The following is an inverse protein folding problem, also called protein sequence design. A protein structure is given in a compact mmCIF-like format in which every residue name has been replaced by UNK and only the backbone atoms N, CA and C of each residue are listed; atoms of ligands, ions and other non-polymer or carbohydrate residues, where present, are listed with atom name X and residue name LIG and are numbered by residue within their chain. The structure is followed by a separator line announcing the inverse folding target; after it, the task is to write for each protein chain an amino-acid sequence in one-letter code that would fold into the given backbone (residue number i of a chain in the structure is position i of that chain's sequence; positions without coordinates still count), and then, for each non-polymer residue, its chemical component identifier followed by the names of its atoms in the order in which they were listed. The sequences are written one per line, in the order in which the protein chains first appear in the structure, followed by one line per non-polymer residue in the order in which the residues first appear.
data_IF_918672455109
#
_entry.id   IF_918672455109
#
_cell.length_a   1.000
_cell.length_b   1.000
_cell.length_c   1.000
_cell.angle_alpha   90.00
_cell.angle_beta   90.00
_cell.angle_gamma   90.00
#
_symmetry.space_group_name_H-M   'P 1'
#
loop_
_entity.id
_entity.type
_entity.pdbx_description
1 polymer ?
#
# COMPACT_ATOMS: atom_id res chain seq x y z
N UNK A 1 -22.50 -17.14 -9.60
CA UNK A 1 -21.93 -15.94 -9.99
C UNK A 1 -20.12 -15.94 -9.77
N UNK A 2 -19.88 -15.55 -11.20
CA UNK A 2 -18.57 -15.57 -11.55
C UNK A 2 -17.89 -15.03 -10.47
N UNK A 3 -16.85 -15.94 -10.00
CA UNK A 3 -15.84 -15.32 -9.11
C UNK A 3 -15.08 -14.60 -9.95
N UNK A 4 -14.87 -12.90 -9.24
CA UNK A 4 -14.01 -12.34 -9.98
C UNK A 4 -12.87 -12.61 -9.60
N UNK A 5 -11.92 -12.97 -10.89
CA UNK A 5 -10.35 -14.13 -10.42
C UNK A 5 -9.58 -12.79 -10.04
N UNK A 6 -9.65 -11.78 -9.55
CA UNK A 6 -8.93 -10.51 -9.00
C UNK A 6 -8.52 -10.23 -8.17
N UNK A 7 -9.36 -10.83 -6.81
CA UNK A 7 -9.54 -10.66 -5.27
C UNK A 7 -9.43 -11.68 -4.30
N UNK A 8 -8.41 -12.08 -3.91
CA UNK A 8 -8.16 -13.18 -2.89
C UNK A 8 -8.22 -12.62 -1.57
N UNK A 9 -9.73 -12.55 -1.21
CA UNK A 9 -10.29 -12.86 -0.17
C UNK A 9 -9.34 -13.88 1.33
N UNK A 10 -9.54 -13.12 2.71
CA UNK A 10 -8.44 -14.08 3.18
C UNK A 10 -8.41 -12.96 4.19
N UNK A 11 -7.61 -13.51 5.13
CA UNK A 11 -7.02 -13.26 6.23
C UNK A 11 -5.65 -13.59 5.57
N UNK A 12 -4.94 -11.86 6.33
CA UNK A 12 -3.31 -12.04 6.69
C UNK A 12 -2.80 -12.33 8.06
N UNK A 13 -2.24 -13.27 8.69
CA UNK A 13 -1.36 -13.21 9.87
C UNK A 13 0.16 -13.03 9.92
N UNK A 14 0.29 -12.28 10.23
CA UNK A 14 1.71 -11.41 10.87
C UNK A 14 2.43 -12.78 11.41
N UNK A 15 3.70 -12.92 10.79
CA UNK A 15 4.22 -13.81 11.68
C UNK A 15 5.69 -13.50 12.26
N UNK A 16 6.45 -12.40 11.53
CA UNK A 16 7.72 -11.64 12.03
C UNK A 16 7.63 -10.69 11.41
N UNK A 17 8.22 -10.01 12.57
CA UNK A 17 8.64 -8.13 12.22
C UNK A 17 10.25 -8.45 12.51
N UNK A 18 11.30 -8.19 11.97
CA UNK A 18 12.71 -7.72 12.49
C UNK A 18 13.20 -6.43 12.16
N UNK A 19 14.31 -5.96 12.54
CA UNK A 19 15.02 -4.95 11.88
C UNK A 19 16.37 -4.87 11.74
N UNK A 20 17.07 -4.81 10.86
CA UNK A 20 18.42 -5.27 11.06
C UNK A 20 19.36 -4.68 9.84
N UNK A 21 20.63 -4.42 9.90
CA UNK A 21 21.65 -4.71 8.86
C UNK A 21 21.97 -5.46 7.56
N UNK A 22 21.63 -5.67 6.53
CA UNK A 22 21.78 -6.62 5.38
C UNK A 22 23.78 -7.27 5.85
N UNK A 23 24.53 -6.11 5.65
CA UNK A 23 25.94 -5.91 6.30
C UNK A 23 26.05 -6.69 7.61
N UNK A 24 26.33 -7.96 7.73
CA UNK A 24 27.16 -7.95 9.38
C UNK A 24 28.40 -7.05 10.18
N UNK A 25 28.73 -6.82 9.27
CA UNK A 25 29.55 -5.64 10.27
C UNK A 25 28.93 -4.67 10.89
N UNK A 26 27.82 -4.48 10.69
CA UNK A 26 26.87 -3.14 10.92
C UNK A 26 26.41 -3.62 12.33
N UNK A 27 26.36 -2.67 13.35
CA UNK A 27 25.72 -2.98 14.57
C UNK A 27 24.38 -2.65 14.63
N UNK A 28 23.39 -3.16 14.97
CA UNK A 28 22.29 -3.06 15.39
C UNK A 28 21.46 -1.67 16.04
N UNK A 29 23.02 -1.67 17.30
CA UNK A 29 22.17 -0.41 18.08
C UNK A 29 22.77 0.93 17.58
N UNK A 30 23.50 0.75 16.06
CA UNK A 30 23.98 1.61 15.28
C UNK A 30 22.10 2.09 14.78
N UNK A 31 21.73 1.24 13.96
CA UNK A 31 20.69 0.93 13.18
C UNK A 31 19.30 1.79 14.02
N UNK A 32 19.54 1.03 15.01
CA UNK A 32 18.11 1.56 15.79
C UNK A 32 18.16 3.34 16.42
N UNK A 33 19.38 3.42 16.48
CA UNK A 33 19.28 5.04 17.39
C UNK A 33 19.59 5.72 15.77
N UNK A 34 19.84 5.17 14.64
CA UNK A 34 19.86 6.30 13.40
C UNK A 34 18.49 6.09 12.38
N UNK A 35 17.96 4.96 12.71
CA UNK A 35 16.95 5.28 11.66
C UNK A 35 15.25 4.39 12.66
N UNK A 36 15.61 4.19 13.97
CA UNK A 36 14.63 3.31 14.81
C UNK A 36 14.14 1.79 14.20
N UNK A 37 12.97 1.90 14.92
CA UNK A 37 12.59 0.51 14.80
C UNK A 37 11.45 0.25 15.13
N UNK A 38 10.87 -0.95 13.81
CA UNK A 38 8.91 -1.10 13.15
C UNK A 38 9.01 -1.91 14.59
N UNK A 39 7.89 -1.48 15.51
CA UNK A 39 7.61 -2.78 16.58
C UNK A 39 6.62 -3.81 15.98
N UNK A 40 6.44 -4.98 16.49
CA UNK A 40 5.88 -5.91 15.88
C UNK A 40 3.98 -5.32 16.08
N UNK A 41 4.32 -5.08 17.42
CA UNK A 41 2.84 -4.56 18.13
C UNK A 41 2.45 -3.60 17.43
N UNK A 42 2.89 -2.51 16.69
CA UNK A 42 2.82 -0.95 15.99
C UNK A 42 2.16 -1.84 13.97
N UNK A 43 2.42 -2.75 13.72
CA UNK A 43 1.97 -3.46 12.59
C UNK A 43 0.77 -4.24 12.64
N UNK A 44 -0.19 -3.83 11.69
CA UNK A 44 -1.67 -4.44 11.86
C UNK A 44 -2.20 -4.46 10.70
N UNK A 45 -2.67 -5.59 10.88
CA UNK A 45 -3.65 -6.23 9.70
C UNK A 45 -5.12 -5.90 9.82
N UNK A 46 -5.55 -5.06 9.07
CA UNK A 46 -6.85 -4.60 9.07
C UNK A 46 -7.98 -5.11 8.14
N UNK A 47 -9.05 -5.64 8.52
CA UNK A 47 -10.05 -6.19 7.67
C UNK A 47 -11.38 -5.48 7.47
N UNK A 48 -11.85 -5.03 6.15
CA UNK A 48 -13.01 -4.86 5.75
C UNK A 48 -13.56 -5.96 5.27
N UNK A 49 -14.65 -5.63 5.02
CA UNK A 49 -15.68 -6.90 3.95
C UNK A 49 -15.04 -6.63 2.49
N UNK A 50 -14.63 -5.87 2.00
CA UNK A 50 -14.21 -5.61 0.49
C UNK A 50 -12.79 -5.55 0.83
N UNK A 51 -11.80 -5.07 1.94
CA UNK A 51 -10.60 -4.85 1.59
C UNK A 51 -9.86 -5.84 2.86
N UNK A 52 -8.52 -5.60 2.07
CA UNK A 52 -7.46 -6.39 3.68
C UNK A 52 -6.10 -5.66 3.30
N UNK A 53 -6.08 -4.71 4.68
CA UNK A 53 -4.79 -4.10 4.64
C UNK A 53 -3.55 -4.51 5.47
N UNK A 54 -2.41 -4.62 4.95
CA UNK A 54 -1.15 -4.05 6.35
C UNK A 54 -0.59 -2.88 6.29
N UNK A 55 -0.96 -2.35 7.42
CA UNK A 55 -0.96 -1.25 7.74
C UNK A 55 0.79 -1.00 8.99
N UNK A 56 1.54 0.14 8.73
CA UNK A 56 2.57 -0.07 9.54
C UNK A 56 2.84 1.38 9.69
N UNK A 57 3.77 1.86 10.51
CA UNK A 57 4.43 3.38 10.03
C UNK A 57 6.59 3.10 10.29
N UNK A 58 6.86 3.55 9.51
CA UNK A 58 8.20 3.98 9.60
C UNK A 58 8.48 4.68 10.94
N UNK A 59 9.71 4.17 11.47
CA UNK A 59 9.91 5.52 12.42
C UNK A 59 10.62 6.91 12.45
N UNK A 60 10.57 7.23 11.64
CA UNK A 60 10.61 8.45 11.12
C UNK A 60 10.76 8.81 9.76
N UNK A 61 10.74 10.57 9.58
CA UNK A 61 9.97 10.84 8.34
C UNK A 61 11.14 10.02 7.22
N UNK A 62 10.18 9.02 6.14
CA UNK A 62 10.80 8.32 5.33
C UNK A 62 11.13 8.33 3.58
N UNK A 63 10.58 9.64 3.66
CA UNK A 63 10.56 10.17 2.40
C UNK A 63 11.78 9.91 1.11
N UNK A 64 13.07 10.12 1.88
CA UNK A 64 14.44 9.67 1.57
C UNK A 64 14.84 8.46 2.20
N UNK A 65 14.26 7.74 2.67
CA UNK A 65 13.96 6.23 2.56
C UNK A 65 14.79 5.50 1.62
N UNK A 66 15.15 4.27 1.50
CA UNK A 66 15.83 3.48 0.21
C UNK A 66 15.06 2.66 -0.33
N UNK A 67 14.84 1.05 -0.45
CA UNK A 67 14.00 0.14 -1.66
C UNK A 67 13.10 -0.40 -0.63
N UNK A 68 11.94 -0.32 -1.62
CA UNK A 68 10.74 -1.14 -0.73
C UNK A 68 10.81 -2.13 -1.67
N UNK A 69 10.82 -3.65 -1.13
CA UNK A 69 10.52 -4.73 -1.96
C UNK A 69 9.04 -5.36 -1.58
N UNK A 70 8.14 -6.02 -1.74
CA UNK A 70 7.14 -7.55 -1.98
C UNK A 70 7.77 -8.67 -2.21
N UNK A 71 8.14 -9.02 -1.49
CA UNK A 71 8.47 -10.65 -1.79
C UNK A 71 7.55 -12.08 -1.89
N UNK A 72 7.60 -12.49 -2.40
CA UNK A 72 6.86 -14.08 -2.46
C UNK A 72 7.68 -15.01 -1.53
N UNK A 73 7.97 -15.98 -0.74
CA UNK A 73 8.62 -16.45 -0.08
C UNK A 73 8.78 -18.04 -0.87
N UNK A 74 7.67 -18.41 -1.22
CA UNK A 74 7.80 -19.67 -2.25
C UNK A 74 8.42 -19.61 -3.30
N UNK A 75 8.20 -18.58 -4.38
CA UNK A 75 9.01 -18.78 -5.48
C UNK A 75 10.01 -17.86 -5.47
N UNK A 76 10.60 -16.98 -4.37
CA UNK A 76 11.23 -15.80 -4.71
C UNK A 76 11.16 -14.77 -5.51
N UNK A 77 10.25 -14.46 -5.88
CA UNK A 77 9.71 -13.92 -7.11
C UNK A 77 9.55 -12.21 -6.08
N UNK A 78 10.24 -10.97 -7.01
CA UNK A 78 9.98 -9.55 -6.14
C UNK A 78 8.84 -9.30 -7.08
N UNK A 79 7.76 -9.00 -6.34
CA UNK A 79 6.32 -8.69 -6.91
C UNK A 79 6.20 -6.96 -6.80
N UNK A 80 7.18 -6.31 -5.89
CA UNK A 80 7.30 -5.00 -5.96
C UNK A 80 8.15 -4.97 -5.67
N UNK A 81 8.65 -3.49 -6.20
CA UNK A 81 10.35 -3.34 -6.58
C UNK A 81 10.55 -1.75 -6.96
N UNK A 82 10.23 -0.64 -5.74
CA UNK A 82 10.46 0.45 -5.81
C UNK A 82 10.79 1.26 -4.35
N UNK A 83 11.00 2.63 -4.78
CA UNK A 83 11.45 3.38 -3.61
C UNK A 83 10.54 3.63 -2.13
N UNK A 84 11.34 3.43 -1.04
CA UNK A 84 10.56 3.93 0.11
C UNK A 84 9.50 4.45 0.16
N UNK A 85 9.90 5.90 -0.24
CA UNK A 85 8.33 7.26 -0.76
C UNK A 85 7.47 6.81 -1.84
N UNK A 86 7.46 5.67 -2.34
CA UNK A 86 6.63 5.74 -3.83
C UNK A 86 5.57 4.36 -3.05
N UNK A 87 5.63 4.12 -1.81
CA UNK A 87 4.75 3.08 -1.14
C UNK A 87 4.23 4.13 0.34
N UNK A 88 5.01 4.87 0.46
CA UNK A 88 4.38 5.80 1.49
C UNK A 88 2.87 6.82 1.32
N UNK A 89 2.00 6.30 2.12
CA UNK A 89 1.16 7.30 2.54
C UNK A 89 1.41 8.21 3.52
N UNK A 90 1.80 9.61 2.92
CA UNK A 90 2.30 10.83 3.45
C UNK A 90 3.73 10.81 3.74
N UNK A 91 4.41 10.82 5.39
CA UNK A 91 5.85 11.08 5.76
C UNK A 91 6.31 9.85 6.05
N UNK A 92 5.69 8.68 6.76
CA UNK A 92 5.89 7.51 7.51
C UNK A 92 4.70 6.12 7.32
N UNK A 93 3.67 6.31 7.26
CA UNK A 93 3.06 5.23 7.26
C UNK A 93 2.81 4.20 5.67
N UNK A 94 3.11 3.12 5.81
CA UNK A 94 2.80 2.23 4.36
C UNK A 94 1.88 1.64 5.21
N UNK A 95 0.69 1.66 3.81
CA UNK A 95 -0.49 0.32 3.91
C UNK A 95 -0.22 0.00 1.96
N UNK A 96 -0.21 -1.45 2.57
CA UNK A 96 -0.46 -2.30 1.36
C UNK A 96 -1.90 -3.05 1.59
N UNK A 97 -2.67 -2.58 0.16
CA UNK A 97 -3.45 -3.34 0.11
C UNK A 97 -3.57 -4.57 -0.45
N UNK A 98 -3.42 -5.79 0.16
CA UNK A 98 -3.49 -7.27 0.28
C UNK A 98 -4.40 -8.26 -0.63
N UNK A 99 -5.62 -7.62 -1.13
CA UNK A 99 -6.68 -8.35 -1.54
C UNK A 99 -5.82 -8.30 -2.93
N UNK A 100 -4.94 -7.87 -3.91
CA UNK A 100 -4.41 -8.51 -5.06
C UNK A 100 -3.55 -10.05 -4.99
N UNK A 101 -3.32 -10.57 -3.86
CA UNK A 101 -1.99 -11.30 -3.47
C UNK A 101 -2.83 -12.38 -2.75
N UNK A 102 -2.20 -13.88 -3.80
CA UNK A 102 -2.71 -15.30 -3.76
C UNK A 102 -2.62 -15.33 -2.33
N UNK A 103 -3.01 -16.80 -1.77
CA UNK A 103 -2.68 -16.92 -0.64
C UNK A 103 -1.48 -17.48 -0.56
N UNK A 104 -0.74 -17.06 0.29
CA UNK A 104 1.13 -17.48 0.42
C UNK A 104 1.64 -17.01 1.32
N UNK A 105 3.46 -17.12 1.40
CA UNK A 105 4.02 -16.34 2.70
C UNK A 105 4.90 -15.29 2.09
N UNK A 106 4.65 -14.05 2.09
CA UNK A 106 5.13 -13.15 1.79
C UNK A 106 6.22 -12.30 2.84
N UNK A 107 6.89 -11.44 2.57
CA UNK A 107 8.27 -10.79 3.23
C UNK A 107 7.75 -9.15 2.30
N UNK A 108 7.93 -8.11 3.18
CA UNK A 108 8.18 -7.02 2.96
C UNK A 108 9.43 -6.68 3.32
N UNK A 109 10.18 -5.48 2.93
CA UNK A 109 11.39 -4.96 2.78
C UNK A 109 11.27 -3.57 2.46
N UNK A 110 11.59 -2.99 3.65
CA UNK A 110 11.86 -1.43 3.49
C UNK A 110 12.77 -1.17 4.42
N UNK A 111 14.01 -0.48 3.45
CA UNK A 111 15.57 -0.27 3.86
C UNK A 111 15.43 1.14 3.55
N UNK A 112 16.79 1.70 4.25
CA UNK A 112 17.18 3.09 4.56
C UNK A 112 19.06 3.30 3.29
N UNK A 113 19.10 4.20 3.10
CA UNK A 113 20.26 4.33 2.47
C UNK A 113 21.62 3.84 3.12
N UNK A 114 21.62 3.80 4.09
CA UNK A 114 22.93 2.96 5.25
C UNK A 114 22.74 1.46 4.51
N UNK A 115 21.67 1.05 4.48
CA UNK A 115 21.36 -0.41 4.56
C UNK A 115 20.70 -1.23 5.77
N UNK A 116 20.35 -0.11 6.66
CA UNK A 116 18.95 -0.65 7.59
C UNK A 116 18.17 -0.98 7.07
N UNK A 117 16.85 -1.90 7.52
CA UNK A 117 16.05 -2.79 6.69
C UNK A 117 15.36 -2.91 8.06
N UNK A 118 13.88 -3.04 8.05
CA UNK A 118 12.53 -2.92 8.19
C UNK A 118 12.05 -4.50 7.32
N UNK A 119 11.82 -5.63 7.98
CA UNK A 119 11.25 -6.56 7.63
C UNK A 119 9.87 -7.11 7.88
N UNK A 120 9.03 -7.12 7.26
CA UNK A 120 7.80 -7.69 7.58
C UNK A 120 7.46 -9.07 7.12
N UNK A 121 7.61 -9.96 7.75
CA UNK A 121 6.63 -11.70 6.86
C UNK A 121 5.70 -11.58 7.77
N UNK A 122 4.56 -12.01 6.71
CA UNK A 122 3.13 -12.21 6.81
C UNK A 122 2.25 -13.63 6.09
N UNK A 123 1.75 -14.44 6.26
CA UNK A 123 0.89 -15.30 5.81
C UNK A 123 -0.57 -14.47 4.95
N UNK A 124 -0.78 -14.70 3.77
CA UNK A 124 -1.87 -14.63 3.17
C UNK A 124 -2.97 -16.11 3.35
N UNK A 125 -4.02 -16.40 4.28
CA UNK A 125 -4.29 -17.67 3.93
C UNK A 125 -5.87 -17.30 2.90
N UNK A 126 -6.66 -18.47 2.81
CA UNK A 126 -7.67 -18.61 1.70
C UNK A 126 -8.70 -18.01 2.33
N UNK A 127 -9.98 -17.47 1.74
CA UNK A 127 -10.74 -17.18 2.71
C UNK A 127 -11.52 -18.54 2.74
N UNK A 128 -12.63 -18.18 3.85
CA UNK A 128 -12.83 -19.27 4.82
C UNK A 128 -12.48 -20.23 5.86
N UNK A 129 -11.10 -19.74 5.75
CA UNK A 129 -10.26 -20.77 6.84
C UNK A 129 -11.06 -20.70 8.04
N UNK A 130 -11.65 -21.21 9.17
CA UNK A 130 -12.33 -21.00 10.26
C UNK A 130 -10.90 -20.65 11.45
N UNK A 131 -11.10 -19.80 11.54
CA UNK A 131 -10.59 -18.94 13.16
C UNK A 131 -10.02 -19.59 13.96
N UNK A 132 -9.13 -20.19 13.50
CA UNK A 132 -8.11 -20.76 14.83
C UNK A 132 -7.24 -20.23 15.54
N UNK A 133 -8.10 -20.17 16.99
CA UNK A 133 -7.65 -19.31 17.90
C UNK A 133 -6.33 -19.11 17.83
N UNK A 134 -5.71 -17.99 18.05
CA UNK A 134 -4.29 -17.05 17.52
C UNK A 134 -3.58 -18.11 18.83
N UNK A 135 -3.97 -18.35 19.70
CA UNK A 135 -3.11 -18.68 21.20
C UNK A 135 -2.36 -20.47 21.19
N UNK A 136 -2.91 -20.48 19.94
CA UNK A 136 -2.64 -22.26 19.64
C UNK A 136 -1.61 -22.69 18.58
N UNK A 137 -0.87 -21.51 17.82
CA UNK A 137 0.27 -21.55 17.04
C UNK A 137 1.95 -20.87 17.78
N UNK A 138 2.39 -22.08 18.16
CA UNK A 138 3.91 -22.12 18.79
C UNK A 138 4.46 -21.41 17.63
N UNK A 139 5.63 -20.55 18.41
CA UNK A 139 6.39 -19.91 17.94
C UNK A 139 7.25 -20.45 16.62
N UNK A 140 7.41 -21.61 16.64
CA UNK A 140 8.43 -22.67 15.53
C UNK A 140 7.59 -23.32 14.95
N UNK A 141 6.31 -23.28 14.37
CA UNK A 141 5.39 -24.35 14.10
C UNK A 141 5.89 -23.58 12.09
N UNK A 142 6.48 -24.69 11.42
CA UNK A 142 6.50 -23.89 10.01
C UNK A 142 5.19 -24.91 9.49
N UNK A 143 5.01 -23.77 8.70
CA UNK A 143 3.94 -23.92 7.90
C UNK A 143 4.06 -24.60 6.70
N UNK A 144 3.78 -26.13 6.14
CA UNK A 144 4.24 -26.88 5.23
C UNK A 144 3.38 -26.61 4.20
N UNK A 145 3.80 -26.15 3.47
CA UNK A 145 3.16 -25.67 1.83
C UNK A 145 2.79 -27.14 1.17
N UNK A 146 1.90 -27.88 1.30
CA UNK A 146 1.94 -29.10 0.12
C UNK A 146 0.44 -29.03 -0.74
N UNK A 147 1.31 -28.78 -2.03
CA UNK A 147 0.46 -28.50 -2.93
C UNK A 147 -0.57 -27.31 -2.56
N UNK A 148 -1.81 -26.98 -3.02
CA UNK A 148 -2.59 -26.03 -2.52
C UNK A 148 -3.30 -25.69 -1.21
N UNK A 149 -2.77 -26.61 -0.05
CA UNK A 149 -3.40 -26.82 0.91
C UNK A 149 -2.07 -25.98 2.26
N UNK A 150 -2.88 -25.51 3.22
CA UNK A 150 -2.50 -25.42 4.23
C UNK A 150 -2.08 -25.98 5.40
N UNK A 151 -1.30 -26.35 6.01
CA UNK A 151 -1.61 -28.09 6.99
C UNK A 151 -0.64 -26.87 7.76
N UNK A 152 -1.02 -27.28 8.89
CA UNK A 152 -0.08 -27.15 10.46
C UNK A 152 0.36 -28.53 10.68
N UNK A 153 1.55 -28.38 10.60
CA UNK A 153 2.34 -29.51 10.54
C UNK A 153 2.65 -29.74 12.02
N UNK A 154 1.90 -30.38 12.49
CA UNK A 154 2.26 -31.78 14.02
C UNK A 154 3.18 -32.28 13.17
N UNK A 155 4.76 -32.57 13.76
CA UNK A 155 5.47 -33.44 12.84
C UNK A 155 5.19 -34.69 12.46
N UNK A 156 5.37 -35.21 11.16
CA UNK A 156 4.64 -36.75 10.87
C UNK A 156 5.63 -36.98 9.67
N UNK A 157 6.76 -38.37 9.91
CA UNK A 157 6.94 -38.50 8.71
C UNK A 157 7.12 -39.55 7.66
N UNK A 158 7.24 -39.24 6.61
CA UNK A 158 6.59 -39.53 5.88
C UNK A 158 6.91 -41.03 5.05
N UNK A 159 5.55 -41.61 4.76
CA UNK A 159 5.73 -43.12 3.55
C UNK A 159 5.49 -42.47 2.19
N UNK A 160 6.19 -42.91 1.14
CA UNK A 160 6.16 -42.59 0.20
C UNK A 160 4.68 -43.02 -1.03
N UNK A 161 4.44 -42.06 -1.95
CA UNK A 161 4.00 -42.49 -2.89
C UNK A 161 3.53 -41.49 -3.92
N UNK A 162 3.82 -41.79 -5.21
CA UNK A 162 4.18 -40.72 -6.53
C UNK A 162 2.91 -40.69 -7.22
N UNK A 163 2.51 -39.99 -7.50
CA UNK A 163 1.53 -39.41 -8.83
C UNK A 163 1.97 -38.87 -10.08
N UNK A 164 1.89 -38.92 -11.24
CA UNK A 164 2.46 -38.34 -12.15
C UNK A 164 0.91 -37.49 -12.36
N UNK A 165 1.15 -36.30 -13.42
CA UNK A 165 -0.07 -35.24 -14.23
C UNK A 165 0.45 -35.10 -15.08
N UNK A 166 -0.38 -35.41 -16.39
CA UNK A 166 -0.39 -34.86 -17.80
C UNK A 166 -0.34 -33.64 -18.41
N UNK A 167 0.39 -33.35 -18.97
CA UNK A 167 0.37 -31.84 -19.73
C UNK A 167 -0.76 -32.04 -20.67
N UNK A 168 -1.01 -31.29 -21.29
CA UNK A 168 -1.21 -30.54 -22.84
C UNK A 168 -2.31 -29.33 -22.92
N UNK A 169 -2.08 -28.80 -24.51
CA UNK A 169 -2.11 -27.02 -24.24
C UNK A 169 -3.25 -26.36 -25.04
N UNK A 170 -2.65 -25.05 -25.25
CA UNK A 170 -3.14 -24.36 -26.57
C UNK A 170 -3.95 -23.10 -26.40
N UNK A 171 -3.77 -21.85 -26.68
CA UNK A 171 -4.76 -20.82 -27.61
C UNK A 171 -5.52 -19.80 -26.68
N UNK A 172 -5.38 -18.55 -26.48
CA UNK A 172 -4.89 -17.32 -27.38
C UNK A 172 -5.84 -16.77 -28.27
N UNK A 173 -6.30 -15.10 -27.45
CA UNK A 173 -6.37 -14.24 -27.79
C UNK A 173 -6.13 -12.40 -27.57
N UNK A 174 -6.67 -11.87 -28.66
CA UNK A 174 -6.33 -10.89 -29.13
C UNK A 174 -5.96 -9.56 -28.14
N UNK A 175 -5.21 -8.23 -29.00
CA UNK A 175 -5.07 -6.98 -28.18
C UNK A 175 -5.60 -5.94 -28.21
N UNK A 176 -6.28 -5.17 -27.23
CA UNK A 176 -7.10 -4.03 -27.67
C UNK A 176 -6.18 -2.57 -28.00
N UNK A 177 -6.48 -2.01 -28.65
CA UNK A 177 -6.26 -0.36 -29.44
C UNK A 177 -6.01 0.36 -28.54
N UNK A 178 -5.03 1.18 -28.71
CA UNK A 178 -4.52 2.77 -28.08
C UNK A 178 -5.56 3.69 -28.74
N UNK A 179 -6.22 4.73 -28.01
CA UNK A 179 -6.44 5.46 -28.10
C UNK A 179 -5.90 6.86 -27.68
N UNK A 180 -5.34 7.40 -29.18
CA UNK A 180 -4.48 8.52 -29.07
C UNK A 180 -5.41 9.86 -29.26
N UNK A 181 -5.68 10.89 -28.75
CA UNK A 181 -6.31 12.05 -29.01
C UNK A 181 -4.91 13.07 -29.03
N UNK A 182 -5.09 13.20 -29.93
CA UNK A 182 -4.15 14.81 -30.12
C UNK A 182 -5.28 16.24 -30.30
N UNK A 183 -4.85 16.52 -29.45
CA UNK A 183 -5.99 18.15 -29.52
C UNK A 183 -5.40 19.01 -29.09
N UNK A 184 -4.71 20.14 -30.07
CA UNK A 184 -3.96 21.42 -30.35
C UNK A 184 -5.39 21.96 -29.46
N UNK A 185 -4.86 23.25 -29.00
CA UNK A 185 -5.75 24.43 -28.72
C UNK A 185 -4.29 25.40 -28.19
N UNK A 186 -4.18 27.08 -28.66
CA UNK A 186 -4.86 27.90 -28.59
C UNK A 186 -4.50 28.15 -26.96
N UNK A 187 -3.83 29.52 -26.76
CA UNK A 187 -3.36 30.05 -25.67
C UNK A 187 -5.15 30.87 -25.51
N UNK A 188 -5.61 30.31 -24.55
CA UNK A 188 -6.62 30.70 -23.39
C UNK A 188 -6.16 30.56 -22.00
N UNK A 189 -6.46 31.53 -21.12
CA UNK A 189 -6.32 31.24 -19.85
C UNK A 189 -6.65 30.04 -19.81
N UNK A 190 -6.32 28.95 -18.81
CA UNK A 190 -6.91 27.47 -18.62
C UNK A 190 -7.71 27.47 -17.26
N UNK A 191 -8.68 27.35 -17.49
CA UNK A 191 -9.81 27.83 -16.04
C UNK A 191 -9.34 25.88 -15.10
N UNK A 192 -9.06 26.56 -13.59
CA UNK A 192 -8.97 25.62 -12.99
C UNK A 192 -9.46 24.27 -13.19
N UNK A 193 -8.77 22.98 -13.19
CA UNK A 193 -9.66 21.88 -13.09
C UNK A 193 -9.28 21.02 -12.18
N UNK A 194 -9.86 19.44 -11.93
CA UNK A 194 -9.55 19.17 -10.79
C UNK A 194 -10.67 17.22 -11.37
N UNK A 195 -9.19 16.38 -11.57
CA UNK A 195 -9.80 15.22 -11.52
C UNK A 195 -9.12 14.20 -10.74
N UNK A 196 -9.62 12.93 -10.90
CA UNK A 196 -9.51 12.40 -9.95
C UNK A 196 -8.84 10.73 -10.62
N UNK A 197 -8.32 9.57 -9.51
CA UNK A 197 -8.49 8.57 -9.81
C UNK A 197 -8.78 7.61 -8.34
N UNK A 198 -8.78 6.54 -8.65
CA UNK A 198 -9.84 6.00 -7.46
C UNK A 198 -8.62 4.32 -7.87
N UNK A 199 -7.92 3.95 -6.55
CA UNK A 199 -7.62 2.78 -6.31
C UNK A 199 -7.48 2.25 -5.13
N UNK A 200 -9.10 1.29 -5.30
CA UNK A 200 -9.59 0.40 -3.73
C UNK A 200 -10.06 1.61 -3.22
N UNK A 201 -9.45 2.06 -1.77
CA UNK A 201 -10.33 2.83 -1.02
C UNK A 201 -9.10 4.20 -0.79
N UNK A 202 -8.85 4.51 -1.67
CA UNK A 202 -7.82 5.78 -2.18
C UNK A 202 -7.57 5.80 -3.54
N UNK A 203 -6.69 7.01 -3.78
CA UNK A 203 -6.26 7.16 -5.15
C UNK A 203 -5.67 8.77 -5.12
N UNK A 204 -5.67 9.54 -6.26
CA UNK A 204 -5.78 10.69 -6.86
C UNK A 204 -6.27 11.76 -6.81
N UNK A 205 -5.88 13.54 -6.28
CA UNK A 205 -6.44 14.14 -6.83
C UNK A 205 -5.81 15.05 -7.57
N UNK A 206 -5.91 15.29 -8.94
CA UNK A 206 -5.06 15.65 -9.91
C UNK A 206 -5.61 17.57 -10.21
N UNK A 207 -5.00 18.41 -9.15
CA UNK A 207 -5.13 19.89 -9.54
C UNK A 207 -4.69 20.43 -10.94
N UNK A 208 -5.11 20.66 -11.99
CA UNK A 208 -4.56 21.57 -13.15
C UNK A 208 -5.02 22.65 -13.52
N UNK A 209 -3.65 23.97 -13.13
CA UNK A 209 -3.90 25.43 -13.67
C UNK A 209 -3.15 26.04 -14.21
N UNK A 210 -2.92 26.77 -15.67
CA UNK A 210 -2.68 26.91 -16.22
C UNK A 210 -0.64 26.25 -16.26
N UNK A 211 0.50 26.75 -15.91
CA UNK A 211 1.33 26.02 -15.58
C UNK A 211 1.32 25.23 -14.20
N UNK A 212 0.40 25.44 -12.98
CA UNK A 212 0.43 24.80 -12.07
C UNK A 212 -0.06 23.24 -12.01
N UNK A 213 0.69 22.50 -11.65
CA UNK A 213 0.27 20.74 -11.63
C UNK A 213 0.45 20.56 -10.07
N UNK A 214 -1.03 20.19 -9.43
CA UNK A 214 -0.21 19.45 -8.14
C UNK A 214 -1.01 17.84 -7.90
N UNK A 215 -0.62 16.87 -7.11
CA UNK A 215 -1.14 16.15 -7.07
C UNK A 215 -1.22 15.80 -5.56
N UNK A 216 -2.61 15.36 -5.03
CA UNK A 216 -3.03 14.88 -3.54
C UNK A 216 -3.20 13.38 -4.19
N UNK A 217 -2.63 12.66 -2.78
CA UNK A 217 -2.99 11.49 -2.32
C UNK A 217 -4.41 11.60 -1.29
N UNK A 218 -5.55 10.70 -1.57
CA UNK A 218 -6.61 10.56 -0.84
C UNK A 218 -6.73 9.07 -0.47
N UNK A 219 -7.75 9.13 0.39
CA UNK A 219 -8.04 8.04 1.38
C UNK A 219 -9.68 8.37 1.99
N UNK A 220 -10.59 6.77 1.45
CA UNK A 220 -11.83 6.94 2.44
C UNK A 220 -11.39 6.46 3.97
N UNK A 221 -11.88 8.20 4.78
CA UNK A 221 -11.83 8.20 5.98
C UNK A 221 -12.90 7.45 6.91
N UNK A 222 -13.11 7.49 7.88
CA UNK A 222 -14.03 6.50 9.35
C UNK A 222 -14.33 7.72 10.37
N UNK A 223 -15.72 7.26 10.33
CA UNK A 223 -16.81 7.79 11.59
C UNK A 223 -17.44 8.93 11.03
N UNK A 224 -17.72 10.44 11.34
CA UNK A 224 -18.08 11.45 10.69
C UNK A 224 -17.59 11.89 9.53
N UNK A 225 -16.30 11.30 8.77
CA UNK A 225 -15.19 11.71 8.41
C UNK A 225 -15.64 10.89 6.84
N UNK A 226 -16.00 11.45 5.32
CA UNK A 226 -16.07 11.04 4.33
C UNK A 226 -14.35 10.50 3.53
N UNK A 227 -13.85 11.48 3.22
CA UNK A 227 -12.41 11.28 2.49
C UNK A 227 -11.32 12.11 3.50
N UNK A 228 -10.18 11.95 3.33
CA UNK A 228 -9.33 12.65 3.30
C UNK A 228 -8.09 12.49 2.48
N UNK A 229 -8.03 13.91 2.58
CA UNK A 229 -6.78 14.16 1.27
C UNK A 229 -5.25 14.60 1.93
N UNK A 230 -4.43 13.49 1.61
CA UNK A 230 -2.77 14.34 2.19
C UNK A 230 -2.19 15.88 1.40
N UNK A 231 -2.03 16.73 2.18
CA UNK A 231 -1.39 17.90 1.33
C UNK A 231 -0.05 18.47 2.14
N UNK A 232 0.63 18.83 1.73
CA UNK A 232 2.42 19.14 2.30
C UNK A 232 1.90 20.07 3.20
N UNK A 233 2.78 19.91 4.50
CA UNK A 233 2.85 21.12 5.44
C UNK A 233 3.46 22.76 4.47
N UNK A 234 3.09 23.46 5.23
CA UNK A 234 3.72 24.95 4.70
C UNK A 234 5.21 24.97 4.66
N UNK A 235 5.90 24.67 5.58
CA UNK A 235 7.03 24.89 5.13
C UNK A 235 7.77 23.34 3.99
N UNK A 236 6.76 22.79 3.84
CA UNK A 236 7.62 22.00 2.48
C UNK A 236 6.61 22.31 1.39
N UNK A 237 5.73 23.08 0.93
CA UNK A 237 4.75 23.60 0.21
C UNK A 237 5.27 23.81 -0.88
N UNK A 238 6.07 24.86 -1.18
CA UNK A 238 6.59 25.37 -2.67
C UNK A 238 7.81 24.54 -2.84
N UNK A 239 8.77 23.69 -2.18
CA UNK A 239 9.49 22.69 -2.61
C UNK A 239 8.77 21.45 -2.94
N UNK A 240 7.67 20.85 -2.42
CA UNK A 240 6.82 20.06 -3.15
C UNK A 240 6.36 20.52 -4.26
N UNK A 241 5.32 21.34 -4.08
CA UNK A 241 4.35 21.62 -4.92
C UNK A 241 4.92 22.80 -6.67
N UNK A 242 6.34 23.44 -6.54
CA UNK A 242 6.41 24.13 -6.99
C UNK A 242 5.66 25.66 -7.26
N UNK A 243 4.51 26.00 -6.32
CA UNK A 243 3.65 26.81 -6.05
C UNK A 243 4.20 27.56 -4.99
N UNK A 244 3.74 29.46 -5.01
CA UNK A 244 4.25 30.32 -3.92
C UNK A 244 3.15 29.48 -2.78
N UNK A 245 3.62 29.56 -1.27
CA UNK A 245 2.92 29.62 -0.59
C UNK A 245 1.77 30.43 0.06
N UNK A 246 1.82 31.51 -0.66
CA UNK A 246 0.62 32.41 -0.66
C UNK A 246 -0.47 32.22 -1.60
N UNK A 247 -0.55 31.07 -2.15
CA UNK A 247 -1.60 30.65 -3.28
C UNK A 247 -2.35 29.14 -2.61
N UNK A 248 -1.12 28.36 -1.49
CA UNK A 248 -1.45 27.32 -0.82
C UNK A 248 -3.11 27.32 -0.71
N UNK A 249 -3.46 28.17 0.08
CA UNK A 249 -4.93 28.18 0.60
C UNK A 249 -5.99 28.55 -0.11
N UNK A 250 -6.33 29.11 -1.18
CA UNK A 250 -6.53 29.37 -2.39
C UNK A 250 -7.20 28.22 -3.22
N UNK A 251 -5.74 27.54 -3.40
CA UNK A 251 -5.52 26.26 -4.49
C UNK A 251 -6.74 25.06 -3.56
N UNK A 252 -5.85 24.85 -2.00
CA UNK A 252 -6.54 23.61 -1.00
C UNK A 252 -7.83 24.11 -1.45
N UNK A 253 -8.89 25.25 -1.11
CA UNK A 253 -10.16 25.54 -0.59
C UNK A 253 -10.62 25.79 -1.96
N UNK A 254 -10.31 25.84 -3.53
CA UNK A 254 -10.75 25.33 -4.79
C UNK A 254 -10.94 23.56 -5.01
N UNK A 255 -9.87 22.98 -3.85
CA UNK A 255 -10.09 21.41 -4.96
C UNK A 255 -11.02 20.85 -3.77
N UNK A 256 -10.73 21.21 -2.48
CA UNK A 256 -11.85 21.04 -1.63
C UNK A 256 -13.50 21.15 -1.89
N UNK A 257 -13.67 22.20 -2.08
CA UNK A 257 -14.88 22.77 -2.71
C UNK A 257 -15.56 21.73 -3.93
N UNK A 258 -14.32 21.82 -4.92
CA UNK A 258 -14.36 20.94 -6.50
C UNK A 258 -15.37 19.50 -5.67
N UNK A 259 -14.52 18.95 -4.94
CA UNK A 259 -14.26 17.48 -4.34
C UNK A 259 -15.50 16.96 -3.82
N UNK A 260 -16.29 18.03 -2.62
CA UNK A 260 -17.62 18.14 -2.22
C UNK A 260 -18.89 17.98 -3.15
N UNK A 261 -18.47 19.44 -4.49
CA UNK A 261 -19.33 19.29 -5.59
C UNK A 261 -20.00 17.70 -6.42
N UNK A 262 -18.37 17.44 -6.32
CA UNK A 262 -18.78 16.18 -7.39
C UNK A 262 -18.60 15.03 -7.34
N UNK A 263 -18.24 14.39 -5.20
CA UNK A 263 -17.92 13.18 -5.17
C UNK A 263 -18.59 13.13 -3.47
N UNK A 264 -19.04 14.30 -3.03
CA UNK A 264 -19.41 14.16 -1.58
C UNK A 264 -20.62 15.66 -1.21
N UNK A 265 -22.07 15.68 -2.43
CA UNK A 265 -22.81 16.90 -2.10
C UNK A 265 -23.20 16.55 -0.78
N UNK A 266 -23.42 18.16 -0.12
CA UNK A 266 -23.81 18.25 1.52
C UNK A 266 -22.80 18.19 2.22
N UNK A 267 -21.65 17.30 2.15
CA UNK A 267 -20.78 17.56 3.53
C UNK A 267 -19.50 19.03 3.22
N UNK A 268 -19.22 19.28 4.28
CA UNK A 268 -18.21 20.33 4.49
C UNK A 268 -16.77 19.84 3.98
N UNK A 269 -15.48 20.63 4.75
CA UNK A 269 -14.17 20.45 4.69
C UNK A 269 -13.82 20.90 5.77
N UNK A 270 -13.04 20.68 7.06
CA UNK A 270 -11.52 21.06 7.24
C UNK A 270 -10.41 21.02 7.31
N UNK A 271 -9.51 22.13 6.73
CA UNK A 271 -8.37 22.36 6.46
C UNK A 271 -6.83 22.01 7.87
N UNK A 272 -6.35 21.05 7.76
CA UNK A 272 -5.24 20.56 8.93
C UNK A 272 -3.97 21.07 8.39
N UNK A 273 -2.72 20.91 9.02
CA UNK A 273 -1.47 21.03 8.48
C UNK A 273 -1.38 20.54 7.72
N UNK A 274 -1.38 19.18 7.71
CA UNK A 274 -1.11 18.13 6.57
C UNK A 274 -2.44 17.30 5.93
N UNK A 275 -3.00 17.62 6.51
CA UNK A 275 -4.44 16.98 5.38
C UNK A 275 -5.78 17.75 4.99
N UNK A 276 -6.37 17.21 4.59
CA UNK A 276 -8.31 18.15 4.34
C UNK A 276 -9.04 16.75 4.55
N UNK A 277 -9.73 17.10 5.69
CA UNK A 277 -10.49 15.93 5.82
C UNK A 277 -11.99 16.85 5.14
N UNK A 278 -12.83 16.13 4.34
CA UNK A 278 -14.66 15.87 4.29
C UNK A 278 -15.46 15.38 5.07
N UNK A 279 -16.63 16.21 5.57
CA UNK A 279 -17.38 15.11 6.91
C UNK A 279 -18.69 15.93 6.69
N UNK A 280 -19.54 14.77 6.79
CA UNK A 280 -20.83 15.23 6.31
C UNK A 280 -21.40 16.07 7.23
#
# INVERSE_FOLDING_TARGET
MSENPNSYFGKCLLTKVSNFYKDPTKSEAEGIATNGVVEAEKVQVIHYPDCQQLVFHMPKYAYDAGSYQLIDDVTGAIMEDLQVKDRLNGGTMMLIDTLPYKPGSYTIEASWPDGWTHQIRFIKLMEGFSNVESTSIPSNDQLVIKGSEYLLQHSYKPETASIKLPRDPVTGFLAPRSFTSRSIKKQGVSTPAVTYTQDGRGGKIFYRNSEIAIDFDWEFAAGNAVVLFLIPEEKYWEIQTKTPLSRRDEILSFVANQVIKDQAPGCRFEVYSNHITIIR
#
